data_IF_656560222299
#
_entry.id   IF_656560222299
#
_cell.length_a   1.000
_cell.length_b   1.000
_cell.length_c   1.000
_cell.angle_alpha   90.00
_cell.angle_beta   90.00
_cell.angle_gamma   90.00
#
_symmetry.space_group_name_H-M   'P 1'
#
loop_
_entity.id
_entity.type
_entity.pdbx_description
1 polymer ?
#
# COMPACT_ATOMS: atom_id res chain seq x y z
N UNK A 1 0.79 -11.01 -8.66
CA UNK A 1 1.61 -10.08 -8.20
C UNK A 1 1.48 -8.54 -8.84
N UNK A 2 0.93 -8.13 -9.95
CA UNK A 2 0.52 -7.66 -10.87
C UNK A 2 -0.82 -7.15 -10.02
N UNK A 3 -2.18 -7.98 -10.17
CA UNK A 3 -2.86 -7.94 -9.16
C UNK A 3 -3.27 -7.54 -7.97
N UNK A 4 -2.47 -7.93 -7.10
CA UNK A 4 -2.00 -7.32 -5.90
C UNK A 4 -1.72 -5.64 -6.06
N UNK A 5 -0.59 -5.28 -6.45
CA UNK A 5 -0.16 -3.51 -7.17
C UNK A 5 -1.68 -2.78 -7.27
N UNK A 6 -2.30 -3.64 -8.54
CA UNK A 6 -3.78 -2.85 -8.57
C UNK A 6 -4.79 -3.03 -7.41
N UNK A 7 -4.66 -3.85 -6.12
CA UNK A 7 -5.62 -3.27 -5.12
C UNK A 7 -4.91 -2.64 -4.18
N UNK A 8 -3.75 -2.19 -4.14
CA UNK A 8 -3.28 -1.20 -3.71
C UNK A 8 -3.47 -0.04 -4.56
N UNK A 9 -3.29 -0.34 -5.59
CA UNK A 9 -3.94 1.44 -6.52
C UNK A 9 -5.15 1.56 -5.94
N UNK A 10 -6.31 0.85 -6.12
CA UNK A 10 -7.69 0.72 -5.58
C UNK A 10 -8.01 1.51 -4.56
N UNK A 11 -6.67 0.92 -3.43
CA UNK A 11 -6.93 1.56 -2.14
C UNK A 11 -6.48 2.92 -1.65
N UNK A 12 -5.66 3.30 -2.68
CA UNK A 12 -5.13 4.51 -2.43
C UNK A 12 -6.37 5.25 -2.98
N UNK A 13 -6.86 5.24 -4.24
CA UNK A 13 -7.88 5.73 -4.94
C UNK A 13 -9.25 6.10 -3.94
N UNK A 14 -9.43 4.96 -3.13
CA UNK A 14 -10.34 5.10 -2.07
C UNK A 14 -10.07 6.07 -1.22
N UNK A 15 -8.77 6.13 -1.19
CA UNK A 15 -7.80 6.60 0.32
C UNK A 15 -8.53 8.55 -0.26
N UNK A 16 -8.16 8.27 -1.66
CA UNK A 16 -7.89 10.16 -1.84
C UNK A 16 -9.58 10.29 -1.94
N UNK A 17 -10.40 9.52 -2.59
CA UNK A 17 -11.88 9.89 -2.46
C UNK A 17 -12.55 10.08 -1.05
N UNK A 18 -12.38 9.57 0.20
CA UNK A 18 -12.31 9.40 1.79
C UNK A 18 -11.94 11.07 1.72
N UNK A 19 -10.63 11.33 1.09
CA UNK A 19 -9.96 12.60 1.69
C UNK A 19 -11.05 13.92 0.38
N UNK A 20 -11.25 14.20 -0.47
CA UNK A 20 -11.68 14.51 -1.37
C UNK A 20 -13.17 14.98 -0.41
N UNK A 21 -14.09 13.95 -0.04
CA UNK A 21 -15.21 13.71 0.62
C UNK A 21 -15.35 14.70 1.68
N UNK A 22 -14.31 14.50 2.21
CA UNK A 22 -13.55 15.19 4.09
C UNK A 22 -13.53 16.89 3.48
N UNK A 23 -12.79 17.04 2.67
CA UNK A 23 -12.52 18.67 1.98
C UNK A 23 -13.89 18.86 1.51
N UNK A 24 -14.92 18.28 1.23
CA UNK A 24 -16.28 19.20 0.76
C UNK A 24 -17.43 19.50 2.35
N UNK A 25 -17.12 18.45 3.21
CA UNK A 25 -17.43 18.92 4.53
C UNK A 25 -16.62 20.24 4.77
N UNK A 26 -15.51 20.06 5.16
CA UNK A 26 -14.77 20.83 5.64
C UNK A 26 -15.51 22.30 4.91
N UNK A 27 -15.34 22.41 4.09
CA UNK A 27 -16.17 23.76 2.95
C UNK A 27 -17.38 24.01 3.49
N UNK A 28 -18.43 22.95 3.64
CA UNK A 28 -19.71 22.91 4.36
C UNK A 28 -20.05 23.97 5.40
N UNK A 29 -18.92 23.46 6.26
CA UNK A 29 -18.89 23.82 7.42
C UNK A 29 -17.97 25.21 7.96
N UNK A 30 -17.18 25.83 6.74
CA UNK A 30 -16.47 26.96 6.69
C UNK A 30 -17.18 27.87 7.67
N UNK A 31 -18.57 28.25 7.06
CA UNK A 31 -19.43 28.98 7.17
C UNK A 31 -20.08 29.14 8.68
N UNK A 32 -19.40 30.26 9.80
CA UNK A 32 -19.38 30.01 11.28
C UNK A 32 -20.79 30.23 11.67
N UNK A 33 -21.72 30.08 11.11
CA UNK A 33 -23.04 29.26 11.82
C UNK A 33 -23.93 28.84 10.15
N UNK A 34 -23.17 27.28 9.88
CA UNK A 34 -24.24 26.52 8.78
C UNK A 34 -25.39 26.22 9.45
N UNK A 35 -26.51 26.39 8.63
CA UNK A 35 -27.76 26.27 8.23
C UNK A 35 -28.29 24.64 8.46
N UNK A 36 -29.45 24.25 8.84
CA UNK A 36 -29.49 22.82 9.02
C UNK A 36 -29.54 21.88 8.21
N UNK A 37 -29.86 22.48 6.86
CA UNK A 37 -29.57 21.44 6.11
C UNK A 37 -28.01 21.39 5.42
N UNK A 38 -27.49 22.42 5.92
CA UNK A 38 -26.16 21.69 5.55
C UNK A 38 -25.16 21.47 6.55
N UNK A 39 -25.37 20.84 7.81
CA UNK A 39 -25.01 20.46 8.91
C UNK A 39 -25.39 18.99 8.60
N UNK A 40 -26.79 18.89 7.88
CA UNK A 40 -27.60 17.31 7.46
C UNK A 40 -26.48 16.65 6.45
N UNK A 41 -26.40 17.65 5.47
CA UNK A 41 -25.38 17.22 4.21
C UNK A 41 -24.13 16.59 4.87
N UNK A 42 -23.39 17.85 5.29
CA UNK A 42 -22.22 17.14 5.87
C UNK A 42 -22.17 16.04 6.79
N UNK A 43 -22.86 15.58 7.95
CA UNK A 43 -23.30 14.76 8.78
C UNK A 43 -23.48 13.13 7.39
N UNK A 44 -24.19 13.32 6.21
CA UNK A 44 -24.40 12.23 5.44
C UNK A 44 -23.42 12.10 4.88
N UNK A 45 -22.29 13.19 4.66
CA UNK A 45 -20.93 12.74 4.10
C UNK A 45 -20.25 12.07 4.97
N UNK A 46 -20.10 12.37 5.99
CA UNK A 46 -19.71 11.56 7.09
C UNK A 46 -19.96 10.20 7.51
N UNK A 47 -21.56 10.56 7.51
CA UNK A 47 -21.46 8.61 8.16
C UNK A 47 -21.55 7.81 6.72
N UNK A 48 -21.43 8.65 5.34
CA UNK A 48 -21.16 7.54 3.99
C UNK A 48 -19.26 7.37 3.74
N UNK A 49 -18.55 7.91 4.37
CA UNK A 49 -17.16 8.00 4.88
C UNK A 49 -16.77 7.29 5.94
N UNK A 50 -17.49 7.16 6.98
CA UNK A 50 -17.51 5.95 7.43
C UNK A 50 -18.40 4.81 7.38
N UNK A 51 -18.89 4.66 6.75
CA UNK A 51 -19.63 3.06 6.47
C UNK A 51 -18.25 2.91 5.02
N UNK A 52 -17.50 3.01 4.07
CA UNK A 52 -16.70 3.28 2.97
C UNK A 52 -15.41 2.99 3.83
N UNK A 53 -14.88 3.11 5.15
CA UNK A 53 -14.29 2.81 6.07
C UNK A 53 -14.48 1.59 6.45
N UNK A 54 -15.58 1.01 6.70
CA UNK A 54 -15.90 -0.27 7.61
C UNK A 54 -16.54 -1.40 6.83
N UNK A 55 -16.82 -1.49 5.77
CA UNK A 55 -17.48 -2.25 4.89
C UNK A 55 -15.87 -3.13 3.70
N UNK A 56 -15.11 -2.33 3.36
CA UNK A 56 -14.12 -2.63 2.88
C UNK A 56 -13.74 -3.91 3.04
N UNK A 57 -13.46 -4.67 1.73
CA UNK A 57 -13.01 -6.42 2.04
C UNK A 57 -11.55 -6.03 2.99
N UNK A 58 -11.05 -7.05 3.43
CA UNK A 58 -9.82 -7.30 3.92
C UNK A 58 -9.31 -7.54 3.07
N UNK A 59 -7.88 -6.90 2.44
CA UNK A 59 -6.57 -7.53 1.70
C UNK A 59 -6.78 -8.92 1.61
N UNK A 60 -7.24 -9.19 0.54
CA UNK A 60 -7.27 -10.91 0.55
C UNK A 60 -5.65 -11.67 0.18
N UNK A 61 -5.47 -12.37 1.52
CA UNK A 61 -4.15 -12.69 0.94
C UNK A 61 -4.08 -13.80 -0.02
N UNK A 62 -3.57 -13.13 -1.10
CA UNK A 62 -3.58 -13.85 -2.65
C UNK A 62 -2.14 -15.08 -2.74
N UNK A 63 -1.29 -15.21 -1.57
CA UNK A 63 -0.31 -15.86 -1.40
C UNK A 63 -0.29 -17.16 -0.86
N UNK A 64 -1.52 -18.17 -0.62
CA UNK A 64 -1.66 -19.38 -0.06
C UNK A 64 -1.38 -20.38 -0.88
N UNK A 65 -0.53 -20.36 -2.49
CA UNK A 65 -0.34 -21.38 -3.03
C UNK A 65 0.88 -21.70 -3.05
N UNK A 66 0.53 -22.85 -2.67
CA UNK A 66 1.95 -23.87 -2.73
C UNK A 66 2.27 -24.03 -4.10
N UNK A 67 3.50 -23.35 -4.34
CA UNK A 67 4.24 -23.57 -5.42
C UNK A 67 4.52 -25.57 -5.86
N UNK A 68 4.07 -25.83 -6.88
CA UNK A 68 4.39 -27.17 -7.56
C UNK A 68 5.75 -26.90 -7.26
N UNK A 69 6.43 -27.67 -6.86
CA UNK A 69 7.84 -28.06 -7.23
C UNK A 69 7.87 -28.63 -8.41
N UNK A 70 8.10 -28.03 -9.85
CA UNK A 70 8.50 -29.08 -10.93
C UNK A 70 9.67 -29.04 -10.89
N UNK A 71 10.26 -30.51 -10.77
CA UNK A 71 11.79 -30.89 -10.83
C UNK A 71 11.85 -31.28 -12.30
N UNK A 72 12.69 -30.53 -12.84
CA UNK A 72 13.92 -30.72 -13.79
C UNK A 72 14.25 -29.10 -13.87
N UNK A 73 15.63 -29.26 -14.06
CA UNK A 73 17.08 -27.90 -14.80
C UNK A 73 17.31 -26.73 -14.51
N UNK A 74 16.29 -26.30 -13.71
CA UNK A 74 16.54 -24.47 -13.64
C UNK A 74 16.11 -23.83 -12.14
N UNK A 75 16.87 -24.63 -12.00
CA UNK A 75 17.05 -24.34 -9.80
C UNK A 75 17.44 -22.90 -9.65
N UNK A 76 18.48 -22.45 -10.07
CA UNK A 76 18.98 -20.89 -10.22
C UNK A 76 17.64 -19.86 -10.34
N UNK A 77 17.23 -20.16 -11.51
CA UNK A 77 15.83 -19.30 -11.94
C UNK A 77 14.74 -19.37 -11.27
N UNK A 78 14.71 -20.78 -10.86
CA UNK A 78 13.41 -20.81 -10.09
C UNK A 78 13.15 -20.34 -8.65
N UNK A 79 14.91 -20.64 -8.18
CA UNK A 79 15.22 -19.94 -6.33
C UNK A 79 15.18 -18.22 -6.66
N UNK A 80 15.40 -17.78 -7.96
CA UNK A 80 15.17 -16.43 -7.86
C UNK A 80 13.93 -15.72 -8.11
N UNK A 81 13.07 -16.16 -8.67
CA UNK A 81 11.63 -16.29 -9.01
C UNK A 81 11.03 -16.62 -7.42
N UNK A 82 11.67 -17.20 -6.49
CA UNK A 82 10.56 -17.34 -5.49
C UNK A 82 11.09 -17.15 -4.51
N UNK A 83 12.39 -16.35 -4.72
CA UNK A 83 12.57 -14.82 -3.57
C UNK A 83 12.03 -13.43 -3.65
N UNK A 84 12.33 -13.19 -5.25
CA UNK A 84 11.43 -12.13 -5.58
C UNK A 84 10.02 -12.01 -4.99
N UNK A 85 9.14 -13.28 -5.35
CA UNK A 85 7.87 -13.58 -5.05
C UNK A 85 7.33 -13.33 -3.64
N UNK A 86 8.56 -13.95 -3.38
CA UNK A 86 8.28 -13.78 -1.22
C UNK A 86 8.59 -12.66 -1.10
N UNK A 87 9.51 -11.58 -1.15
CA UNK A 87 10.04 -10.08 -0.95
C UNK A 87 8.91 -8.86 -1.14
N UNK A 88 8.28 -9.65 -2.31
CA UNK A 88 7.31 -8.98 -3.13
C UNK A 88 5.75 -8.71 -2.23
N UNK A 89 5.78 -9.96 -1.92
CA UNK A 89 4.41 -10.50 -1.12
C UNK A 89 4.56 -9.32 0.31
N UNK A 90 5.98 -9.73 0.77
CA UNK A 90 6.03 -9.16 2.10
C UNK A 90 5.75 -8.13 2.20
N UNK A 91 6.22 -6.66 1.19
CA UNK A 91 6.14 -5.66 0.72
C UNK A 91 4.57 -5.31 0.81
N UNK A 92 4.10 -6.05 -0.39
CA UNK A 92 2.94 -5.82 -0.51
C UNK A 92 1.60 -5.60 0.61
N UNK A 93 1.72 -6.72 1.43
CA UNK A 93 1.27 -7.43 3.09
C UNK A 93 1.61 -6.00 4.05
N UNK A 94 2.37 -5.35 3.80
CA UNK A 94 3.38 -4.32 4.29
C UNK A 94 2.28 -3.31 4.19
N UNK A 95 2.08 -2.56 2.41
CA UNK A 95 1.63 -1.74 2.32
C UNK A 95 0.23 -1.71 2.07
N UNK A 96 -0.35 -2.87 1.97
CA UNK A 96 -2.01 -3.14 2.69
C UNK A 96 -2.09 -2.74 3.39
N UNK A 97 -1.34 -3.13 4.75
CA UNK A 97 -1.67 -2.70 6.50
C UNK A 97 -1.52 -1.36 6.70
N UNK A 98 -0.26 -0.66 6.07
CA UNK A 98 -0.09 0.76 5.99
C UNK A 98 -1.78 1.48 5.40
N UNK A 99 -2.15 0.89 4.43
CA UNK A 99 -3.38 1.90 3.62
C UNK A 99 -4.79 0.99 4.20
N UNK A 100 -4.60 0.51 6.20
CA UNK A 100 -5.85 -0.01 6.06
C UNK A 100 -6.31 1.44 6.98
N UNK A 101 -7.33 1.76 6.73
CA UNK A 101 -8.20 2.62 7.80
C UNK A 101 -8.25 1.67 9.07
N UNK A 102 -8.52 0.17 9.44
CA UNK A 102 -8.89 -0.32 10.70
C UNK A 102 -7.16 -0.66 11.16
N UNK A 103 -7.00 0.30 12.13
CA UNK A 103 -5.74 -0.42 13.14
C UNK A 103 -5.91 -1.57 13.85
N UNK A 104 -5.26 -2.85 12.52
CA UNK A 104 -5.43 -3.90 13.33
C UNK A 104 -4.43 -4.01 14.10
N UNK A 105 -4.60 -4.19 15.35
CA UNK A 105 -3.65 -4.67 16.54
C UNK A 105 -2.95 -5.99 15.84
N UNK A 106 -1.59 -5.74 15.48
CA UNK A 106 -0.54 -6.92 14.76
C UNK A 106 -1.29 -7.21 13.25
N UNK A 107 -0.03 -7.06 13.06
CA UNK A 107 0.28 -8.36 11.98
C UNK A 107 0.09 -9.51 12.27
N UNK A 108 -0.67 -10.51 12.11
CA UNK A 108 -1.19 -11.82 12.19
C UNK A 108 -0.18 -12.59 11.92
N UNK A 109 0.49 -13.37 12.13
CA UNK A 109 1.62 -13.84 12.37
C UNK A 109 2.11 -14.50 10.95
N UNK A 110 2.87 -13.07 9.77
CA UNK A 110 2.98 -13.22 8.61
C UNK A 110 3.59 -14.14 8.00
N UNK A 111 3.87 -15.35 8.26
CA UNK A 111 4.77 -16.31 7.86
C UNK A 111 4.87 -17.44 9.17
N UNK A 112 3.39 -18.46 9.86
CA UNK A 112 3.64 -19.28 10.37
C UNK A 112 4.37 -20.29 9.11
N UNK A 113 3.53 -20.20 7.74
CA UNK A 113 3.92 -20.92 6.40
C UNK A 113 5.29 -21.02 5.88
N UNK A 114 6.26 -20.00 5.97
CA UNK A 114 7.94 -21.09 5.66
C UNK A 114 8.40 -21.80 6.76
N UNK A 115 7.68 -22.01 8.08
CA UNK A 115 7.96 -23.26 8.88
C UNK A 115 8.30 -24.56 8.24
N UNK A 116 7.88 -25.17 6.83
CA UNK A 116 7.63 -25.83 6.73
C UNK A 116 8.25 -26.80 5.25
N UNK A 117 9.24 -25.82 4.85
CA UNK A 117 10.24 -26.17 2.98
C UNK A 117 11.79 -26.16 3.91
N UNK A 118 12.09 -27.08 3.63
CA UNK A 118 13.27 -27.65 4.34
C UNK A 118 14.66 -27.41 3.35
N UNK A 119 14.34 -26.77 2.18
CA UNK A 119 15.10 -26.31 1.61
C UNK A 119 15.88 -24.71 1.63
N UNK A 120 17.04 -25.19 2.40
CA UNK A 120 18.10 -24.13 2.84
C UNK A 120 18.29 -23.04 1.25
N UNK A 121 17.60 -22.06 0.92
CA UNK A 121 17.68 -20.80 0.08
C UNK A 121 18.74 -19.74 0.13
N UNK A 122 19.52 -19.36 -0.50
CA UNK A 122 19.89 -18.18 -0.33
C UNK A 122 19.15 -16.93 0.25
N UNK A 123 17.95 -16.65 -0.34
CA UNK A 123 17.08 -16.17 -0.08
C UNK A 123 16.50 -16.29 1.49
N UNK A 124 16.34 -17.29 2.29
CA UNK A 124 15.58 -17.92 3.09
C UNK A 124 16.58 -16.93 4.09
N UNK A 125 17.53 -17.06 4.95
CA UNK A 125 18.33 -16.21 5.55
C UNK A 125 17.85 -15.16 5.49
N UNK A 126 18.34 -13.86 4.43
CA UNK A 126 17.96 -12.57 4.13
C UNK A 126 16.64 -12.10 4.29
N UNK A 127 15.71 -13.11 3.70
CA UNK A 127 14.13 -12.91 3.89
C UNK A 127 13.86 -12.94 6.08
N UNK A 128 14.01 -14.05 6.35
CA UNK A 128 14.28 -14.05 7.86
C UNK A 128 14.87 -12.68 8.53
N UNK A 129 15.93 -12.59 8.23
CA UNK A 129 16.49 -11.02 9.22
C UNK A 129 15.60 -9.64 8.64
N UNK A 130 15.01 -9.61 7.27
CA UNK A 130 14.23 -8.97 6.94
C UNK A 130 12.73 -8.98 8.02
N UNK A 131 12.25 -10.04 7.76
CA UNK A 131 11.18 -10.41 8.90
C UNK A 131 11.17 -9.94 10.21
N UNK A 132 12.32 -10.35 10.66
CA UNK A 132 12.69 -10.17 12.01
C UNK A 132 12.99 -8.43 12.45
N UNK A 133 13.08 -7.55 11.13
CA UNK A 133 13.42 -6.47 11.62
C UNK A 133 12.54 -5.61 11.87
N UNK A 134 11.51 -6.12 10.90
CA UNK A 134 10.20 -5.71 10.60
C UNK A 134 9.63 -5.84 11.91
N UNK A 135 9.43 -6.72 12.36
CA UNK A 135 8.88 -7.16 13.92
C UNK A 135 9.44 -6.27 14.90
N UNK A 136 10.92 -5.58 15.01
CA UNK A 136 11.51 -5.36 15.89
C UNK A 136 11.30 -4.15 15.95
N UNK A 137 11.02 -2.89 14.80
CA UNK A 137 10.46 -2.18 14.21
C UNK A 137 8.67 -2.17 14.49
N UNK A 138 7.65 -2.90 14.43
CA UNK A 138 6.54 -3.10 15.27
C UNK A 138 6.49 -2.59 16.60
N UNK A 139 7.48 -3.79 17.37
CA UNK A 139 7.47 -3.24 18.63
C UNK A 139 7.95 -2.52 19.53
N UNK A 140 8.98 -1.29 18.73
CA UNK A 140 9.35 -0.30 19.04
C UNK A 140 8.42 0.70 19.53
N UNK A 141 7.13 0.11 19.32
CA UNK A 141 5.84 1.61 18.90
C UNK A 141 5.55 2.03 17.18
N UNK A 142 6.89 2.34 16.65
CA UNK A 142 6.47 2.37 15.46
C UNK A 142 5.40 1.88 14.67
N UNK A 143 4.27 1.75 14.50
CA UNK A 143 3.42 1.24 13.64
C UNK A 143 3.58 1.56 12.27
N UNK A 144 3.30 0.36 11.47
CA UNK A 144 3.79 0.81 10.07
C UNK A 144 2.29 0.81 9.28
N UNK A 145 1.42 1.50 10.22
CA UNK A 145 0.27 2.21 9.61
C UNK A 145 0.30 3.57 9.26
N UNK A 146 -0.12 4.33 7.85
CA UNK A 146 -0.37 5.42 7.49
C UNK A 146 -0.34 6.54 8.58
N UNK A 147 -0.39 7.02 9.83
CA UNK A 147 -1.09 7.64 10.81
C UNK A 147 -1.70 8.89 10.85
N UNK A 148 -1.54 9.36 9.87
CA UNK A 148 -2.19 10.35 9.16
C UNK A 148 -3.60 10.46 8.54
N UNK A 149 -3.61 8.87 8.21
CA UNK A 149 -4.83 8.38 7.58
C UNK A 149 -5.57 7.73 8.63
N UNK A 150 -4.93 7.27 10.27
CA UNK A 150 -5.76 6.66 11.05
C UNK A 150 -5.92 8.56 11.85
N UNK A 151 -5.33 9.13 12.02
CA UNK A 151 -5.30 10.92 12.70
C UNK A 151 -6.90 11.36 11.71
N UNK A 152 -6.78 11.30 10.54
CA UNK A 152 -7.87 11.75 10.03
C UNK A 152 -9.15 11.07 9.83
N UNK A 153 -9.27 10.18 10.20
CA UNK A 153 -10.36 9.08 10.26
C UNK A 153 -10.53 9.53 11.88
N UNK A 154 -9.97 9.86 12.89
CA UNK A 154 -9.93 10.18 14.07
C UNK A 154 -11.01 11.84 14.49
N UNK A 155 -10.58 12.51 13.49
CA UNK A 155 -10.83 13.86 13.36
C UNK A 155 -12.19 13.93 13.00
N UNK A 156 -12.37 12.98 11.84
CA UNK A 156 -13.93 13.05 10.99
C UNK A 156 -14.67 12.41 11.58
N UNK A 157 -14.56 11.59 12.84
CA UNK A 157 -15.10 10.76 13.69
C UNK A 157 -15.36 11.65 14.76
N UNK A 158 -14.96 12.37 15.35
CA UNK A 158 -14.71 13.96 16.10
C UNK A 158 -15.77 14.28 15.62
N UNK A 159 -15.46 14.81 14.55
CA UNK A 159 -16.58 16.45 13.79
C UNK A 159 -18.00 15.78 13.84
N UNK A 160 -18.07 14.27 13.21
CA UNK A 160 -19.21 13.53 12.89
C UNK A 160 -20.06 13.71 14.32
N UNK A 161 -19.59 13.96 15.69
CA UNK A 161 -20.19 13.55 16.55
C UNK A 161 -20.90 14.65 17.46
N UNK A 162 -19.66 15.77 17.21
CA UNK A 162 -20.05 17.09 17.48
C UNK A 162 -21.33 17.93 16.92
N UNK A 163 -21.67 17.17 15.34
CA UNK A 163 -22.74 17.80 14.75
C UNK A 163 -23.73 17.59 15.09
N UNK A 164 -23.33 16.05 15.40
CA UNK A 164 -25.02 15.13 16.22
C UNK A 164 -25.00 16.39 17.91
N UNK A 165 -24.09 16.65 18.24
CA UNK A 165 -24.33 17.23 19.90
C UNK A 165 -24.35 18.86 19.58
N UNK A 166 -24.52 19.38 17.96
CA UNK A 166 -24.85 20.74 18.06
C UNK A 166 -23.60 22.20 18.20
N UNK A 167 -22.38 20.80 18.78
CA UNK A 167 -21.43 21.98 19.59
C UNK A 167 -20.16 21.97 18.13
N UNK A 168 -20.06 21.97 17.41
CA UNK A 168 -19.24 22.16 15.77
C UNK A 168 -18.93 23.57 16.20
N UNK A 169 -17.48 23.62 16.71
CA UNK A 169 -16.40 24.68 16.65
C UNK A 169 -15.99 24.72 15.36
N UNK A 170 -15.32 25.92 15.09
CA UNK A 170 -14.37 26.22 14.06
C UNK A 170 -13.23 25.79 13.99
N UNK A 171 -12.51 25.12 15.55
CA UNK A 171 -11.24 24.45 15.35
C UNK A 171 -11.64 22.93 15.17
N UNK A 172 -12.46 22.58 15.27
CA UNK A 172 -12.82 21.17 15.01
C UNK A 172 -13.04 21.01 13.06
N UNK A 173 -13.28 22.03 12.72
CA UNK A 173 -13.21 21.93 10.97
C UNK A 173 -12.09 22.39 10.48
N UNK A 174 -11.06 23.87 11.26
CA UNK A 174 -9.59 23.37 10.82
C UNK A 174 -8.52 22.40 11.27
N UNK A 175 -8.79 21.47 12.37
CA UNK A 175 -8.35 20.40 12.21
C UNK A 175 -8.61 19.22 11.46
N UNK A 176 -9.87 19.15 11.40
CA UNK A 176 -10.04 17.92 9.88
C UNK A 176 -9.48 18.64 8.71
N UNK A 177 -9.48 20.31 8.66
CA UNK A 177 -9.01 20.38 7.16
C UNK A 177 -7.24 20.28 7.21
N UNK A 178 -6.32 20.18 8.29
CA UNK A 178 -5.09 20.51 8.31
C UNK A 178 -4.68 18.72 8.36
N UNK A 179 -5.43 17.69 9.21
CA UNK A 179 -5.69 16.48 8.88
C UNK A 179 -5.32 15.98 7.25
N UNK A 180 -6.50 16.39 6.45
CA UNK A 180 -6.73 15.90 5.06
C UNK A 180 -5.52 16.62 4.57
N UNK A 181 -4.75 17.71 4.71
CA UNK A 181 -3.32 18.14 4.24
C UNK A 181 -2.57 17.51 4.62
N UNK A 182 -2.11 17.38 5.41
CA UNK A 182 -1.27 16.05 6.10
C UNK A 182 -1.48 14.54 5.77
N UNK A 183 -2.43 14.14 5.32
CA UNK A 183 -3.08 12.98 4.81
C UNK A 183 -2.82 12.71 3.18
N UNK A 184 -2.89 13.57 2.43
CA UNK A 184 -2.63 14.15 0.89
C UNK A 184 -0.81 14.40 0.75
N UNK A 185 -0.51 15.24 1.62
CA UNK A 185 1.11 14.95 1.87
C UNK A 185 2.10 13.47 1.33
N UNK A 186 1.20 12.96 2.65
CA UNK A 186 1.81 11.26 3.02
C UNK A 186 0.95 10.26 2.11
N UNK A 187 0.14 10.66 1.57
CA UNK A 187 -0.58 9.51 0.87
C UNK A 187 0.42 9.18 -1.03
N UNK A 188 0.80 10.74 -1.42
CA UNK A 188 1.04 10.76 -2.94
C UNK A 188 2.43 10.43 -2.91
N UNK A 189 3.46 10.32 -1.90
CA UNK A 189 4.70 9.11 -2.00
C UNK A 189 4.55 7.89 -2.13
N UNK A 190 3.46 7.10 -1.27
CA UNK A 190 2.82 6.19 -1.71
C UNK A 190 2.36 5.44 -2.81
N UNK A 191 1.70 5.87 -3.42
CA UNK A 191 1.00 6.34 -4.92
C UNK A 191 2.01 6.28 -5.48
N UNK A 192 3.45 7.14 -5.67
CA UNK A 192 4.66 6.34 -6.59
C UNK A 192 5.25 5.68 -6.58
N UNK A 193 5.52 4.90 -5.21
CA UNK A 193 6.21 4.37 -4.67
C UNK A 193 5.24 2.83 -5.44
N UNK A 194 4.34 2.32 -5.61
CA UNK A 194 3.32 1.39 -5.62
C UNK A 194 3.32 1.33 -7.19
N UNK A 195 2.91 2.69 -8.02
CA UNK A 195 3.68 2.79 -9.49
C UNK A 195 4.75 2.01 -9.89
N UNK A 196 6.04 2.73 -9.26
CA UNK A 196 7.29 2.45 -9.63
C UNK A 196 7.46 0.90 -8.89
N UNK A 197 6.69 0.20 -7.96
CA UNK A 197 6.91 -1.37 -8.31
C UNK A 197 6.05 -1.89 -9.40
N UNK A 198 4.90 -1.65 -9.74
CA UNK A 198 4.41 -1.90 -10.65
C UNK A 198 5.24 -1.84 -11.92
N UNK A 199 5.62 -1.09 -12.20
CA UNK A 199 6.65 -0.57 -13.74
C UNK A 199 8.00 -2.08 -13.28
N UNK A 200 8.48 -1.54 -12.24
CA UNK A 200 9.46 -2.79 -12.11
C UNK A 200 8.58 -4.65 -12.15
N UNK A 201 7.70 -4.58 -12.14
CA UNK A 201 7.37 -5.81 -12.38
C UNK A 201 6.41 -6.40 -13.81
N UNK A 202 6.13 -5.56 -14.43
CA UNK A 202 6.28 -5.67 -16.06
C UNK A 202 7.42 -5.63 -16.13
N UNK A 203 8.42 -4.85 -16.16
CA UNK A 203 9.57 -5.02 -16.49
C UNK A 203 10.47 -6.42 -16.57
N UNK A 204 10.43 -6.94 -15.65
CA UNK A 204 11.00 -8.55 -14.89
C UNK A 204 9.81 -9.17 -15.64
N UNK A 205 8.77 -9.59 -15.68
CA UNK A 205 7.53 -9.98 -16.42
C UNK A 205 7.75 -10.07 -17.84
N UNK A 206 8.57 -9.40 -18.61
CA UNK A 206 8.93 -8.80 -19.98
C UNK A 206 10.05 -9.34 -20.55
N UNK A 207 11.06 -9.16 -19.67
CA UNK A 207 12.18 -9.72 -19.47
C UNK A 207 12.74 -11.43 -19.22
N UNK A 208 11.67 -11.93 -18.52
CA UNK A 208 11.37 -13.39 -18.55
C UNK A 208 10.93 -14.31 -19.95
N UNK A 209 9.83 -13.00 -20.39
CA UNK A 209 9.30 -13.70 -21.95
C UNK A 209 10.37 -13.66 -22.57
N UNK A 210 11.08 -12.42 -22.28
CA UNK A 210 12.73 -12.94 -23.91
C UNK A 210 13.23 -13.84 -23.61
N UNK A 211 13.51 -14.14 -22.26
CA UNK A 211 14.20 -15.68 -22.07
C UNK A 211 13.59 -16.49 -22.12
N UNK A 212 12.56 -16.52 -22.20
CA UNK A 212 11.64 -18.05 -22.34
C UNK A 212 11.17 -17.94 -23.36
N UNK A 213 11.45 -17.48 -24.46
CA UNK A 213 11.17 -17.16 -26.19
C UNK A 213 11.69 -18.20 -26.72
N UNK A 214 11.61 -18.88 -27.88
CA UNK A 214 12.25 -20.00 -28.83
C UNK A 214 12.87 -18.67 -29.66
N UNK A 215 14.06 -19.47 -29.98
CA UNK A 215 15.03 -18.71 -30.87
C UNK A 215 14.64 -18.41 -31.88
N UNK A 216 13.58 -18.84 -32.30
CA UNK A 216 13.01 -18.20 -33.68
C UNK A 216 12.65 -16.73 -33.93
N UNK A 217 12.21 -15.80 -33.05
CA UNK A 217 11.58 -14.80 -32.43
C UNK A 217 12.94 -13.97 -31.46
N UNK A 218 14.28 -13.94 -32.06
CA UNK A 218 15.29 -13.53 -31.15
C UNK A 218 15.53 -12.24 -31.96
N UNK A 219 15.64 -11.85 -33.20
CA UNK A 219 15.38 -10.72 -34.46
C UNK A 219 14.97 -10.01 -33.74
N UNK A 220 13.64 -9.59 -32.95
CA UNK A 220 12.66 -8.61 -32.66
C UNK A 220 12.95 -8.02 -31.29
N UNK A 221 13.59 -8.96 -30.54
CA UNK A 221 13.96 -8.59 -29.07
C UNK A 221 15.27 -7.92 -28.95
N UNK A 222 16.77 -7.78 -29.71
CA UNK A 222 17.94 -7.26 -29.88
C UNK A 222 17.72 -5.80 -29.70
N UNK A 223 16.41 -4.90 -29.89
CA UNK A 223 16.72 -3.24 -30.37
C UNK A 223 16.02 -3.63 -28.63
N UNK A 224 15.11 -3.64 -28.30
CA UNK A 224 14.69 -3.11 -26.54
C UNK A 224 15.22 -3.29 -25.51
N UNK A 225 16.63 -4.11 -25.85
CA UNK A 225 17.36 -4.81 -24.65
C UNK A 225 18.49 -3.69 -24.17
N UNK A 226 19.23 -3.31 -25.32
CA UNK A 226 19.94 -2.25 -25.48
C UNK A 226 19.22 -0.67 -24.83
N UNK A 227 18.09 -0.67 -25.11
CA UNK A 227 17.66 1.19 -24.11
C UNK A 227 17.59 1.06 -22.97
N UNK A 228 17.12 -0.53 -22.27
CA UNK A 228 17.20 -0.52 -20.91
C UNK A 228 18.63 -0.40 -20.27
N UNK A 229 19.41 -0.87 -20.77
CA UNK A 229 21.16 -0.57 -20.13
C UNK A 229 21.55 0.27 -20.06
N UNK A 230 20.67 1.65 -20.78
CA UNK A 230 21.64 2.69 -20.70
C UNK A 230 21.05 3.40 -19.12
N UNK A 231 20.27 3.05 -18.56
CA UNK A 231 19.00 3.63 -17.26
C UNK A 231 19.13 2.64 -16.23
N UNK A 232 20.43 1.86 -16.24
CA UNK A 232 20.95 1.60 -14.91
C UNK A 232 21.90 2.33 -14.05
N UNK A 233 22.91 3.06 -14.46
CA UNK A 233 23.30 3.89 -14.23
C UNK A 233 22.75 4.79 -13.15
N UNK A 234 21.98 4.50 -11.84
CA UNK A 234 21.59 5.43 -11.15
C UNK A 234 22.57 5.35 -9.80
N UNK A 235 22.92 6.51 -9.86
CA UNK A 235 23.88 7.63 -8.93
C UNK A 235 23.35 6.62 -7.43
N UNK A 236 23.96 6.07 -6.86
CA UNK A 236 24.18 5.95 -5.73
C UNK A 236 24.82 6.90 -4.73
N UNK A 237 24.27 8.64 -4.51
CA UNK A 237 25.51 9.00 -3.54
C UNK A 237 24.02 9.94 -3.30
N UNK A 238 24.47 10.78 -2.28
CA UNK A 238 23.56 11.99 -1.69
C UNK A 238 22.34 12.56 -1.87
N UNK A 239 21.58 11.79 -0.65
CA UNK A 239 21.42 12.59 0.53
C UNK A 239 20.59 12.03 1.49
N UNK A 240 21.81 11.95 2.91
CA UNK A 240 21.28 11.45 4.28
C UNK A 240 21.93 12.79 5.01
N UNK A 241 21.02 14.24 4.73
CA UNK A 241 21.59 15.23 6.08
C UNK A 241 19.77 15.71 6.71
#
# INVERSE_FOLDING_TARGET
MLDTCNQLTEKIDTIRNYEESLKVVSRLLESGQPHQTTLARAKHLLDSCHNATETKRPFKRFFSQKLAQSSSSDSKLAEILGGSKAVTSMVCEILGTALSFKSKRGLRPLLQQTRSVSSSTYWSCSLQQLQKQIREHQKSGSSMTLTELHQTVKAAHYLRNQIKGRNTTSDDVEELKRRCEELEKEIEPFEGKVKEMYKHLISVRMALLGILSPPNSKTILLTNVTLTNSILTIDVDDHLM
#
